data_IF_699812609780
#
_entry.id   IF_699812609780
#
_cell.length_a   1.000
_cell.length_b   1.000
_cell.length_c   1.000
_cell.angle_alpha   90.00
_cell.angle_beta   90.00
_cell.angle_gamma   90.00
#
_symmetry.space_group_name_H-M   'P 1'
#
loop_
_entity.id
_entity.type
_entity.pdbx_description
1 polymer ?
#
# COMPACT_ATOMS: atom_id res chain seq x y z
N UNK A 1 15.93 7.74 59.96
CA UNK A 1 14.86 6.58 59.09
C UNK A 1 13.73 7.08 57.87
N UNK A 2 13.31 7.99 58.66
CA UNK A 2 11.76 8.13 57.79
C UNK A 2 12.42 9.27 56.32
N UNK A 3 13.37 9.74 56.38
CA UNK A 3 14.33 10.18 55.22
C UNK A 3 14.89 9.60 54.16
N UNK A 4 15.79 8.42 54.72
CA UNK A 4 16.12 7.31 53.66
C UNK A 4 14.73 6.68 52.73
N UNK A 5 13.90 6.63 53.11
CA UNK A 5 13.18 5.64 52.64
C UNK A 5 12.07 7.00 51.44
N UNK A 6 12.07 7.98 52.12
CA UNK A 6 11.57 8.79 50.88
C UNK A 6 12.89 9.17 49.61
N UNK A 7 14.20 9.12 49.56
CA UNK A 7 15.01 8.90 48.69
C UNK A 7 14.72 7.57 47.83
N UNK A 8 14.34 6.47 48.16
CA UNK A 8 14.35 5.35 47.63
C UNK A 8 13.13 5.20 46.65
N UNK A 9 11.94 6.14 46.96
CA UNK A 9 10.81 5.99 46.27
C UNK A 9 10.69 7.10 44.88
N UNK A 10 11.38 7.93 45.24
CA UNK A 10 11.86 8.94 44.28
C UNK A 10 12.62 8.43 42.87
N UNK A 11 13.49 7.45 43.18
CA UNK A 11 14.49 6.93 42.10
C UNK A 11 13.56 5.55 40.81
N UNK A 12 12.66 5.65 41.18
CA UNK A 12 11.61 4.63 40.45
C UNK A 12 11.06 5.21 39.19
N UNK A 13 11.06 6.58 38.93
CA UNK A 13 10.24 7.04 37.97
C UNK A 13 10.95 7.57 36.82
N UNK A 14 12.46 7.21 36.69
CA UNK A 14 12.84 7.97 35.78
C UNK A 14 14.11 7.20 34.95
N UNK A 15 13.50 5.91 34.36
CA UNK A 15 14.07 4.67 33.58
C UNK A 15 13.53 5.42 32.19
N UNK A 16 13.94 5.96 31.28
CA UNK A 16 13.37 6.03 29.76
C UNK A 16 12.95 4.68 29.21
N UNK A 17 11.62 4.61 28.86
CA UNK A 17 11.41 3.38 28.34
C UNK A 17 12.00 3.64 26.69
N UNK A 18 12.50 2.81 26.49
CA UNK A 18 13.50 2.65 24.77
C UNK A 18 12.25 2.11 24.08
N UNK A 19 11.68 2.91 23.69
CA UNK A 19 10.36 2.67 22.45
C UNK A 19 11.40 2.36 21.51
N UNK A 20 11.61 1.46 20.90
CA UNK A 20 11.89 0.67 19.64
C UNK A 20 10.91 1.52 18.31
N UNK A 21 11.63 2.25 17.46
CA UNK A 21 11.53 3.44 16.35
C UNK A 21 10.98 1.78 15.28
N UNK A 22 9.80 2.16 14.91
CA UNK A 22 9.56 0.47 14.05
C UNK A 22 9.78 1.20 12.58
N UNK A 23 10.11 0.62 11.60
CA UNK A 23 10.34 0.78 10.14
C UNK A 23 9.41 1.36 9.77
N UNK A 24 9.63 2.23 9.50
CA UNK A 24 8.25 3.03 8.33
C UNK A 24 7.80 2.79 7.44
N UNK A 25 6.87 1.69 7.87
CA UNK A 25 5.96 1.88 6.65
C UNK A 25 6.13 1.31 5.09
N UNK A 26 7.13 0.97 4.71
CA UNK A 26 7.77 0.67 3.57
C UNK A 26 8.29 -0.52 3.81
N UNK A 27 7.75 -1.37 2.97
CA UNK A 27 8.28 -2.84 2.57
C UNK A 27 9.13 -3.40 2.46
N UNK A 28 9.59 -4.92 2.47
CA UNK A 28 11.09 -5.29 1.71
C UNK A 28 11.75 -4.68 0.90
N UNK A 29 10.89 -3.64 -0.35
CA UNK A 29 11.62 -3.46 -1.15
C UNK A 29 11.79 -1.56 -1.01
N UNK A 30 11.70 -0.93 0.09
CA UNK A 30 11.48 0.08 0.32
C UNK A 30 10.51 1.17 -0.72
N UNK A 31 9.53 0.54 -0.34
CA UNK A 31 8.35 1.13 -0.91
C UNK A 31 7.12 1.44 0.03
N UNK A 32 5.80 2.20 -0.23
CA UNK A 32 4.64 2.21 0.08
C UNK A 32 3.48 2.89 -0.65
N UNK A 33 2.37 2.42 0.00
CA UNK A 33 0.97 2.82 -0.21
C UNK A 33 0.73 3.83 0.11
N UNK A 34 0.13 5.34 -0.53
CA UNK A 34 -0.10 6.12 0.07
C UNK A 34 -1.95 5.99 0.35
N UNK A 35 -2.51 5.84 1.40
CA UNK A 35 -3.92 5.76 1.23
C UNK A 35 -5.22 6.60 0.97
N UNK A 36 -4.51 8.00 1.37
CA UNK A 36 -5.01 8.61 0.09
C UNK A 36 -5.10 9.01 -0.84
N UNK A 37 -4.57 8.38 -1.98
CA UNK A 37 -4.26 8.85 -2.94
C UNK A 37 -3.99 7.57 -3.70
N UNK A 38 -4.06 6.26 -3.30
CA UNK A 38 -3.76 5.25 -3.57
C UNK A 38 -2.55 4.57 -4.50
N UNK A 39 -1.32 5.94 -4.37
CA UNK A 39 -0.26 5.60 -5.43
C UNK A 39 0.71 4.79 -4.28
N UNK A 40 1.55 4.13 -5.06
CA UNK A 40 2.40 3.37 -4.46
C UNK A 40 3.79 4.21 -5.21
N UNK A 41 4.31 4.31 -4.60
CA UNK A 41 5.96 5.14 -3.98
C UNK A 41 7.20 4.27 -3.49
N UNK A 42 7.81 4.43 -3.71
CA UNK A 42 9.50 3.58 -3.69
C UNK A 42 10.43 4.55 -3.18
N UNK A 43 11.44 4.59 -1.99
CA UNK A 43 12.23 5.93 -1.88
C UNK A 43 13.94 5.62 -2.41
N UNK A 44 13.82 4.33 -3.23
CA UNK A 44 15.07 4.10 -3.31
C UNK A 44 16.10 4.93 -3.63
N UNK A 45 17.05 4.79 -2.69
CA UNK A 45 17.96 6.15 -2.84
C UNK A 45 19.25 6.24 -3.92
N UNK A 46 19.48 7.16 -4.81
CA UNK A 46 20.12 7.91 -5.43
C UNK A 46 19.98 8.94 -6.09
N UNK A 47 19.70 10.22 -6.20
CA UNK A 47 19.01 11.34 -6.77
C UNK A 47 18.89 11.63 -8.32
N UNK A 48 18.08 11.83 -8.96
CA UNK A 48 17.82 12.70 -10.40
C UNK A 48 17.97 11.79 -11.43
N UNK A 49 16.72 12.37 -11.31
CA UNK A 49 15.72 13.18 -12.69
C UNK A 49 16.91 12.71 -13.97
N UNK A 50 16.08 12.26 -14.68
CA UNK A 50 16.96 12.66 -16.28
C UNK A 50 16.76 11.37 -16.89
N UNK A 51 15.99 11.20 -18.19
CA UNK A 51 15.92 10.31 -19.49
C UNK A 51 15.29 9.19 -19.66
N UNK A 52 14.92 9.02 -20.42
CA UNK A 52 14.04 7.75 -21.36
C UNK A 52 14.79 6.70 -21.64
N UNK A 53 14.15 5.98 -22.64
CA UNK A 53 14.76 4.69 -23.51
C UNK A 53 13.65 3.33 -23.67
N UNK A 54 12.47 3.35 -24.25
CA UNK A 54 11.89 2.35 -24.95
C UNK A 54 11.92 1.35 -24.46
N UNK A 55 10.43 0.64 -23.96
CA UNK A 55 10.04 -0.92 -24.92
C UNK A 55 10.47 -2.36 -24.80
N UNK A 56 10.36 -2.57 -23.65
CA UNK A 56 9.50 -4.09 -23.21
C UNK A 56 7.93 -3.97 -22.80
N UNK A 57 7.17 -5.10 -23.75
CA UNK A 57 5.70 -4.73 -23.65
C UNK A 57 5.61 -5.51 -22.00
N UNK A 58 5.23 -4.55 -20.68
CA UNK A 58 5.43 -5.35 -19.47
C UNK A 58 3.76 -5.74 -19.14
N UNK A 59 3.29 -6.72 -20.24
CA UNK A 59 2.19 -7.20 -19.89
C UNK A 59 2.07 -7.66 -18.65
N UNK A 60 2.03 -7.59 -17.50
CA UNK A 60 1.73 -7.91 -15.80
C UNK A 60 1.77 -6.53 -14.85
N UNK A 61 1.06 -5.74 -15.52
CA UNK A 61 1.01 -4.41 -14.60
C UNK A 61 -0.50 -4.41 -14.69
N UNK A 62 -1.44 -5.38 -13.94
CA UNK A 62 -2.56 -4.97 -13.56
C UNK A 62 -2.56 -3.32 -13.20
N UNK A 63 -3.68 -3.05 -13.75
CA UNK A 63 -3.69 -1.45 -13.89
C UNK A 63 -3.85 -0.82 -12.60
N UNK A 64 -2.76 -0.44 -12.08
CA UNK A 64 -2.11 0.23 -11.27
C UNK A 64 -2.15 1.48 -11.30
N UNK A 65 -2.82 2.37 -12.26
CA UNK A 65 -3.13 3.38 -12.82
C UNK A 65 -4.20 3.73 -13.23
N UNK A 66 -5.76 3.72 -12.50
CA UNK A 66 -7.00 4.53 -12.21
C UNK A 66 -8.02 3.76 -13.26
N UNK A 67 -7.22 2.29 -14.11
CA UNK A 67 -8.03 1.87 -15.33
C UNK A 67 -8.60 0.77 -15.25
N UNK A 68 -9.71 0.25 -15.75
CA UNK A 68 -10.17 -0.81 -15.81
C UNK A 68 -9.48 -2.21 -15.87
N UNK A 69 -9.48 -3.53 -14.99
CA UNK A 69 -9.03 -4.62 -15.93
C UNK A 69 -9.41 -4.97 -16.94
N UNK A 70 -8.41 -5.76 -17.63
CA UNK A 70 -8.06 -6.03 -19.09
C UNK A 70 -9.29 -6.69 -19.27
N UNK A 71 -9.63 -7.49 -18.43
CA UNK A 71 -10.66 -8.81 -18.72
C UNK A 71 -11.35 -9.36 -16.87
N UNK A 72 -11.82 -10.34 -16.89
CA UNK A 72 -12.49 -10.82 -16.11
C UNK A 72 -10.91 -12.14 -15.63
N UNK A 73 -10.14 -12.44 -16.42
CA UNK A 73 -9.33 -13.32 -15.74
C UNK A 73 -8.22 -12.38 -15.11
N UNK A 74 -7.55 -11.50 -15.65
CA UNK A 74 -6.96 -10.78 -14.88
C UNK A 74 -7.61 -9.98 -13.22
N UNK A 75 -9.17 -9.74 -13.38
CA UNK A 75 -9.49 -9.42 -12.04
C UNK A 75 -9.73 -10.65 -11.11
N UNK A 76 -9.98 -11.83 -11.56
CA UNK A 76 -9.43 -13.16 -10.42
C UNK A 76 -9.13 -13.29 -10.32
N UNK A 77 -7.10 -13.25 -11.07
CA UNK A 77 -5.77 -13.66 -10.40
C UNK A 77 -5.48 -12.71 -9.54
N UNK A 78 -5.85 -11.48 -9.90
CA UNK A 78 -5.47 -10.45 -8.76
C UNK A 78 -6.45 -10.37 -7.40
N UNK A 79 -7.07 -11.22 -7.16
CA UNK A 79 -8.21 -11.31 -6.10
C UNK A 79 -9.20 -10.17 -6.16
N UNK A 80 -9.54 -9.86 -7.16
CA UNK A 80 -10.18 -8.38 -7.07
C UNK A 80 -12.18 -8.30 -7.76
N UNK A 81 -12.05 -9.84 -8.66
CA UNK A 81 -13.31 -10.07 -8.97
C UNK A 81 -14.25 -10.92 -7.61
N UNK A 82 -15.68 -10.09 -7.56
CA UNK A 82 -16.51 -9.58 -8.48
C UNK A 82 -15.93 -8.09 -8.33
N UNK A 83 -16.04 -7.20 -9.34
CA UNK A 83 -15.25 -6.35 -9.40
C UNK A 83 -16.91 -4.97 -9.32
N UNK A 84 -16.91 -4.02 -8.97
CA UNK A 84 -18.13 -3.73 -8.71
C UNK A 84 -18.50 -1.83 -9.29
N UNK A 85 -18.77 -1.52 -10.03
CA UNK A 85 -19.13 -0.11 -10.53
C UNK A 85 -18.74 0.49 -9.91
N UNK A 86 -17.54 1.57 -9.74
CA UNK A 86 -16.87 2.54 -8.80
C UNK A 86 -16.01 2.24 -8.48
N UNK A 87 -15.48 0.92 -8.13
CA UNK A 87 -14.47 0.77 -8.06
C UNK A 87 -13.34 0.71 -8.57
N UNK A 88 -12.13 1.02 -8.36
CA UNK A 88 -10.98 0.87 -8.97
C UNK A 88 -10.30 -0.64 -9.68
N UNK A 89 -10.46 -0.42 -10.88
CA UNK A 89 -10.53 -1.55 -11.85
C UNK A 89 -11.73 -2.11 -12.24
N UNK A 90 -12.63 -1.25 -12.30
CA UNK A 90 -14.13 -1.34 -13.12
C UNK A 90 -14.04 -0.58 -14.34
N UNK A 91 -14.77 -1.95 -15.58
CA UNK A 91 -14.77 -1.19 -16.71
C UNK A 91 -16.07 -1.82 -17.15
N UNK A 92 -17.15 -0.81 -18.06
CA UNK A 92 -18.32 -1.30 -18.92
C UNK A 92 -17.87 -2.68 -19.40
N UNK A 93 -16.59 -3.31 -20.27
CA UNK A 93 -16.57 -4.49 -20.64
C UNK A 93 -16.22 -5.63 -19.62
N UNK A 94 -15.94 -5.60 -18.28
CA UNK A 94 -16.56 -6.59 -17.42
C UNK A 94 -17.59 -7.42 -17.01
N UNK A 95 -18.74 -5.95 -16.63
CA UNK A 95 -20.18 -6.14 -16.52
C UNK A 95 -21.25 -6.61 -18.11
N UNK A 96 -20.91 -7.87 -18.16
CA UNK A 96 -21.74 -8.13 -19.61
C UNK A 96 -23.24 -7.73 -19.77
N UNK A 97 -23.87 -8.18 -18.14
CA UNK A 97 -25.63 -7.90 -18.41
C UNK A 97 -25.69 -6.14 -18.13
N UNK A 98 -24.63 -5.62 -17.67
CA UNK A 98 -24.97 -4.18 -17.51
C UNK A 98 -25.15 -3.95 -16.03
N UNK A 99 -25.68 -5.01 -15.12
CA UNK A 99 -25.82 -4.58 -13.69
C UNK A 99 -24.96 -3.75 -12.54
N UNK A 100 -23.88 -3.47 -13.03
CA UNK A 100 -22.96 -2.78 -12.46
C UNK A 100 -22.10 -3.59 -11.48
N UNK A 101 -22.07 -5.18 -11.35
CA UNK A 101 -21.35 -6.34 -10.89
C UNK A 101 -20.50 -6.85 -12.22
N UNK A 102 -19.02 -6.90 -12.30
CA UNK A 102 -18.46 -7.55 -13.17
C UNK A 102 -17.92 -8.48 -12.71
N UNK A 103 -17.26 -9.49 -13.45
CA UNK A 103 -16.70 -10.71 -13.45
C UNK A 103 -17.35 -11.33 -12.20
N UNK A 104 -18.77 -11.83 -12.09
CA UNK A 104 -19.44 -12.67 -11.40
C UNK A 104 -19.59 -13.95 -11.42
N UNK A 105 -19.28 -14.23 -12.59
CA UNK A 105 -19.22 -15.66 -13.51
C UNK A 105 -17.63 -16.15 -13.85
#
# INVERSE_FOLDING_TARGET
>A
MRLVVAIAAAALMAAPVAVAAHPGGLNAEGCHNNRKTGDYHCHRGNGGSRGGGASAPQTLRGPSGGGAFANCAAARAAGAAPVRRGDPGYGRHLDRDGDGVGCER
#
